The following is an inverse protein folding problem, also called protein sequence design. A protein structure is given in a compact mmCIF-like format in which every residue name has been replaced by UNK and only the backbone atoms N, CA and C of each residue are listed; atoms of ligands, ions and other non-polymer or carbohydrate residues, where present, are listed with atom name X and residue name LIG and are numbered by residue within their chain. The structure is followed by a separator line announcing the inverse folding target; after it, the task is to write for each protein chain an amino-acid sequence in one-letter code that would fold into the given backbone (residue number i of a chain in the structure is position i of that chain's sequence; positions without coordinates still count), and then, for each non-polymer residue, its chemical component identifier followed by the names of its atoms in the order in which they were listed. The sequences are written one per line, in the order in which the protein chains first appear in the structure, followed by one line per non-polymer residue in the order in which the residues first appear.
data_IF_077844076526
#
_entry.id   IF_077844076526
#
_cell.length_a   1.000
_cell.length_b   1.000
_cell.length_c   1.000
_cell.angle_alpha   90.00
_cell.angle_beta   90.00
_cell.angle_gamma   90.00
#
_symmetry.space_group_name_H-M   'P 1'
#
loop_
_entity.id
_entity.type
_entity.pdbx_description
1 polymer ?
#
# COMPACT_ATOMS: atom_id res chain seq x y z
N UNK A 1 -2.90 -85.92 10.58
CA UNK A 1 -2.87 -85.42 8.96
C UNK A 1 -2.92 -83.81 9.40
N UNK A 2 -1.98 -83.30 8.71
CA UNK A 2 -1.80 -81.53 8.35
C UNK A 2 -3.02 -81.77 7.03
N UNK A 3 -3.65 -80.06 7.38
CA UNK A 3 -3.61 -79.24 5.92
C UNK A 3 -3.72 -77.92 6.75
N UNK A 4 -2.73 -76.92 6.91
CA UNK A 4 -3.02 -75.29 7.30
C UNK A 4 -4.53 -74.95 5.63
N UNK A 5 -4.73 -73.66 6.22
CA UNK A 5 -5.62 -72.56 5.15
C UNK A 5 -5.76 -71.19 6.03
N UNK A 6 -5.05 -70.26 6.16
CA UNK A 6 -5.01 -68.90 6.31
C UNK A 6 -6.20 -68.05 5.19
N UNK A 7 -7.14 -67.94 5.64
CA UNK A 7 -7.84 -66.31 4.54
C UNK A 7 -7.76 -65.32 5.95
N UNK A 8 -7.17 -64.37 5.92
CA UNK A 8 -7.09 -63.27 6.57
C UNK A 8 -7.84 -62.13 5.72
N UNK A 9 -9.31 -62.08 6.12
CA UNK A 9 -10.40 -61.14 5.22
C UNK A 9 -10.23 -59.52 5.98
N UNK A 10 -9.31 -58.92 4.80
CA UNK A 10 -8.88 -57.42 6.00
C UNK A 10 -9.70 -57.19 3.99
N UNK A 11 -10.47 -56.37 4.62
CA UNK A 11 -11.26 -55.36 3.47
C UNK A 11 -12.73 -54.48 4.32
N UNK A 12 -11.88 -53.18 4.35
CA UNK A 12 -12.76 -52.19 3.78
C UNK A 12 -13.45 -51.18 5.24
N UNK A 13 -12.65 -50.70 5.77
CA UNK A 13 -12.63 -49.91 6.89
C UNK A 13 -11.72 -48.18 6.00
N UNK A 14 -12.32 -47.94 5.31
CA UNK A 14 -11.79 -46.74 4.72
C UNK A 14 -11.95 -45.68 5.49
N UNK A 15 -10.86 -45.21 6.31
CA UNK A 15 -11.22 -44.46 7.19
C UNK A 15 -11.47 -42.81 6.20
N UNK A 16 -11.85 -42.09 5.71
CA UNK A 16 -12.27 -40.81 5.33
C UNK A 16 -11.62 -39.61 6.33
N UNK A 17 -10.03 -39.55 6.49
CA UNK A 17 -9.30 -38.48 6.98
C UNK A 17 -9.71 -37.66 6.33
N UNK A 18 -11.07 -36.68 6.70
CA UNK A 18 -11.17 -34.84 6.44
C UNK A 18 -10.71 -34.60 7.21
N UNK A 19 -8.98 -34.63 6.95
CA UNK A 19 -8.70 -33.01 7.31
C UNK A 19 -8.88 -31.89 6.74
N UNK A 20 -9.79 -31.57 7.90
CA UNK A 20 -10.19 -30.14 7.58
C UNK A 20 -8.99 -29.13 7.30
N UNK A 21 -7.51 -29.05 6.44
CA UNK A 21 -6.88 -28.10 6.61
C UNK A 21 -7.18 -26.78 7.24
N UNK A 22 -7.77 -26.17 8.22
CA UNK A 22 -7.81 -24.87 8.75
C UNK A 22 -6.61 -24.15 8.06
N UNK A 23 -6.80 -24.04 7.07
CA UNK A 23 -5.88 -22.64 6.75
C UNK A 23 -6.53 -21.73 7.53
N UNK A 24 -5.83 -21.16 8.96
CA UNK A 24 -5.93 -20.93 9.72
C UNK A 24 -5.86 -19.22 9.14
N UNK A 25 -6.32 -17.85 9.12
CA UNK A 25 -6.40 -16.65 8.57
C UNK A 25 -4.66 -16.64 8.90
N UNK A 26 -3.69 -16.62 8.15
CA UNK A 26 -2.33 -16.48 8.14
C UNK A 26 -2.73 -14.93 8.97
N UNK A 27 -1.51 -14.85 10.32
CA UNK A 27 -0.51 -13.95 10.59
C UNK A 27 -0.79 -12.48 9.51
N UNK A 28 -1.77 -12.38 8.92
CA UNK A 28 -1.13 -11.22 7.55
C UNK A 28 -0.85 -9.82 8.35
N UNK A 29 0.67 -9.74 8.39
CA UNK A 29 1.37 -8.61 8.63
C UNK A 29 0.25 -7.54 9.02
N UNK A 30 -0.51 -7.27 10.07
CA UNK A 30 -1.25 -6.38 10.15
C UNK A 30 -0.36 -5.02 9.92
N UNK A 31 -1.51 -4.36 8.71
CA UNK A 31 -0.87 -3.05 8.75
C UNK A 31 -1.57 -1.98 10.05
N UNK A 32 -0.57 -1.49 10.99
CA UNK A 32 -0.92 -0.62 12.36
C UNK A 32 -2.43 -0.28 12.08
N UNK A 33 -2.43 -0.49 13.53
CA UNK A 33 -3.98 -0.15 13.99
C UNK A 33 -4.61 1.31 13.37
N UNK A 34 -6.12 1.26 12.94
CA UNK A 34 -6.71 2.64 12.28
C UNK A 34 -6.01 4.21 13.25
N UNK A 35 -5.96 5.05 12.75
CA UNK A 35 -5.55 6.35 13.51
C UNK A 35 -3.93 6.25 13.67
N UNK A 36 -2.78 5.70 13.10
CA UNK A 36 -1.61 5.56 13.41
C UNK A 36 -1.51 6.93 12.15
N UNK A 37 -0.15 7.42 12.37
CA UNK A 37 0.40 8.38 11.36
C UNK A 37 1.81 7.70 10.93
N UNK A 38 1.48 7.43 9.47
CA UNK A 38 3.07 6.99 9.06
C UNK A 38 3.60 7.78 8.50
N UNK A 39 5.48 7.85 8.29
CA UNK A 39 6.06 8.82 7.53
C UNK A 39 7.23 8.07 6.78
N UNK A 40 6.79 8.34 5.34
CA UNK A 40 7.99 8.23 4.85
C UNK A 40 8.79 9.65 4.40
N UNK A 41 9.73 8.93 3.94
CA UNK A 41 11.14 9.79 2.95
C UNK A 41 11.27 9.64 1.49
N UNK A 42 11.06 10.65 0.39
CA UNK A 42 11.55 9.94 -1.05
C UNK A 42 13.17 10.32 -1.12
N UNK A 43 13.80 9.71 -2.20
CA UNK A 43 14.99 9.80 -2.42
C UNK A 43 15.51 11.42 -2.26
N UNK A 44 14.41 12.41 -2.78
CA UNK A 44 14.86 13.59 -3.01
C UNK A 44 14.90 14.48 -1.60
N UNK A 45 14.46 13.70 -0.44
CA UNK A 45 14.36 14.49 0.96
C UNK A 45 12.61 14.62 1.17
N UNK A 46 12.02 14.76 0.12
CA UNK A 46 10.72 15.22 0.51
C UNK A 46 9.59 13.80 1.42
N UNK A 47 9.11 14.25 2.06
CA UNK A 47 8.45 13.61 3.33
C UNK A 47 6.69 13.93 3.46
N UNK A 48 6.45 12.27 3.30
CA UNK A 48 5.21 12.10 2.92
C UNK A 48 4.49 11.46 4.31
N UNK A 49 3.63 12.43 5.13
CA UNK A 49 2.79 11.93 6.45
C UNK A 49 1.85 11.65 6.01
N UNK A 50 0.81 10.41 6.47
CA UNK A 50 -0.10 9.43 6.54
C UNK A 50 -0.82 9.56 7.54
N UNK A 51 -2.03 9.53 7.48
CA UNK A 51 -2.85 9.00 8.58
C UNK A 51 -4.06 7.77 7.62
N UNK A 52 -4.13 6.27 8.25
CA UNK A 52 -4.80 5.77 7.89
C UNK A 52 -6.04 5.34 8.77
N UNK A 53 -7.11 5.43 7.75
CA UNK A 53 -8.39 5.13 8.91
C UNK A 53 -9.08 3.38 8.41
N UNK A 54 -9.20 2.48 9.06
CA UNK A 54 -9.58 1.14 8.65
C UNK A 54 -11.17 0.96 8.40
N UNK A 55 -11.44 0.84 6.93
CA UNK A 55 -12.50 0.51 6.80
C UNK A 55 -12.87 -0.66 6.39
N UNK A 56 -12.20 -1.85 6.65
CA UNK A 56 -12.39 -2.95 6.91
C UNK A 56 -12.13 -4.22 5.68
N UNK A 57 -11.37 -5.13 5.64
CA UNK A 57 -11.26 -6.22 5.26
C UNK A 57 -10.19 -5.64 4.59
N UNK A 58 -9.27 -5.00 5.20
CA UNK A 58 -7.82 -4.76 4.53
C UNK A 58 -7.81 -3.31 3.90
N UNK A 59 -9.27 -2.81 3.60
CA UNK A 59 -9.32 -1.53 2.54
C UNK A 59 -9.03 -0.22 4.30
N UNK A 60 -8.44 0.91 3.39
CA UNK A 60 -8.15 1.64 4.44
C UNK A 60 -8.18 3.03 3.61
N UNK A 61 -9.13 4.42 3.87
CA UNK A 61 -9.02 5.75 4.00
C UNK A 61 -7.69 6.12 4.44
N UNK A 62 -6.77 7.37 3.28
CA UNK A 62 -5.86 7.83 3.38
C UNK A 62 -6.00 9.03 3.61
N UNK A 63 -5.70 9.65 4.80
CA UNK A 63 -5.26 11.48 4.81
C UNK A 63 -4.04 11.91 4.73
N UNK A 64 -3.63 12.40 4.84
CA UNK A 64 -2.14 13.59 4.80
C UNK A 64 -1.70 14.61 4.27
N UNK A 65 -0.23 14.96 4.20
CA UNK A 65 0.39 15.85 3.69
C UNK A 65 1.68 15.61 2.95
N UNK A 66 2.14 15.64 1.74
CA UNK A 66 3.32 15.88 1.39
C UNK A 66 4.15 17.04 1.29
N UNK A 67 5.35 17.38 1.74
CA UNK A 67 6.36 18.30 1.73
C UNK A 67 7.82 18.12 1.19
N UNK A 68 8.04 18.47 0.04
CA UNK A 68 9.27 18.58 -0.84
C UNK A 68 9.97 19.24 -0.03
N UNK A 69 11.46 18.93 -0.60
CA UNK A 69 12.65 19.97 0.01
C UNK A 69 12.83 21.06 -0.62
N UNK A 70 11.85 21.82 -1.03
CA UNK A 70 11.75 23.12 -1.51
C UNK A 70 10.62 23.91 -0.63
N UNK A 71 9.87 23.42 0.31
CA UNK A 71 8.77 23.51 1.18
C UNK A 71 7.62 23.35 0.87
N UNK A 72 7.52 22.72 -0.62
CA UNK A 72 6.28 22.78 -1.24
C UNK A 72 5.71 21.57 -0.34
N UNK A 73 4.12 22.30 -0.07
CA UNK A 73 3.29 20.93 0.92
C UNK A 73 2.15 21.17 -0.14
N UNK A 74 1.59 19.81 0.06
CA UNK A 74 0.45 19.27 -0.93
C UNK A 74 -0.22 18.33 0.43
N UNK A 75 -1.83 18.64 -0.18
CA UNK A 75 -2.89 17.71 0.74
C UNK A 75 -3.16 16.59 -0.21
N UNK A 76 -2.74 15.49 0.50
CA UNK A 76 -3.02 14.39 0.32
C UNK A 76 -4.43 13.33 0.90
N UNK A 77 -5.44 12.71 -0.18
CA UNK A 77 -6.36 12.00 -0.07
C UNK A 77 -6.45 10.34 -0.77
N UNK A 78 -6.39 9.83 -0.76
CA UNK A 78 -6.46 8.31 -0.96
C UNK A 78 -7.04 6.96 -0.14
N UNK A 79 -6.78 5.84 -0.90
CA UNK A 79 -6.81 4.60 -0.08
C UNK A 79 -5.45 3.65 -0.46
N UNK A 80 -5.67 3.15 0.55
CA UNK A 80 -4.85 1.79 0.70
C UNK A 80 -5.64 0.56 0.93
N UNK A 81 -4.89 -0.73 0.02
CA UNK A 81 -5.29 -1.86 0.59
C UNK A 81 -4.17 -2.75 0.95
N UNK A 82 -4.27 -3.63 1.68
CA UNK A 82 -3.25 -5.35 1.79
C UNK A 82 -3.44 -5.61 0.61
N UNK A 83 -2.52 -6.49 0.48
CA UNK A 83 -2.52 -7.73 -0.74
C UNK A 83 -1.54 -8.61 -0.87
N UNK A 84 -1.28 -10.10 -0.52
CA UNK A 84 -0.20 -10.66 -0.85
C UNK A 84 0.80 -10.12 -0.32
N UNK A 85 1.66 -9.90 1.32
CA UNK A 85 2.41 -9.19 1.59
C UNK A 85 2.86 -7.71 1.17
N UNK A 86 1.98 -7.04 0.17
CA UNK A 86 2.09 -5.62 0.30
C UNK A 86 1.23 -4.76 0.86
N UNK A 87 1.23 -3.20 0.50
CA UNK A 87 0.25 -2.38 0.84
C UNK A 87 0.34 -1.32 -0.82
N UNK A 88 -0.99 -1.60 -0.77
CA UNK A 88 -1.11 -0.77 -2.61
C UNK A 88 -1.94 0.40 -2.17
N UNK A 89 -1.01 1.56 -2.51
CA UNK A 89 -2.03 2.64 -1.91
C UNK A 89 -2.06 3.84 -3.95
N UNK A 90 -3.25 4.48 -3.63
CA UNK A 90 -3.54 5.00 -4.71
C UNK A 90 -3.93 6.52 -3.80
N UNK A 91 -3.41 7.79 -4.38
CA UNK A 91 -2.99 9.12 -3.11
C UNK A 91 -3.47 10.12 -4.34
N UNK A 92 -4.21 10.96 -4.39
CA UNK A 92 -4.27 11.80 -5.05
C UNK A 92 -3.67 13.43 -4.25
N UNK A 93 -2.83 14.37 -4.63
CA UNK A 93 -2.54 15.34 -4.15
C UNK A 93 -2.97 16.22 -4.97
N UNK A 94 -2.80 17.43 -4.05
CA UNK A 94 -2.85 19.02 -5.22
C UNK A 94 -2.58 20.01 -4.06
N UNK A 95 -1.42 21.18 -4.25
CA UNK A 95 -1.48 22.17 -3.38
C UNK A 95 -1.58 23.33 -4.16
N UNK A 96 -0.62 24.60 -3.77
CA UNK A 96 -0.43 25.64 -4.73
C UNK A 96 1.04 26.03 -3.58
N UNK A 97 1.87 26.65 -4.67
CA UNK A 97 2.60 27.98 -4.28
C UNK A 97 2.47 28.95 -4.16
N UNK A 98 4.00 29.84 -4.67
CA UNK A 98 3.60 31.37 -5.10
C UNK A 98 3.75 31.24 -6.75
N UNK A 99 3.97 30.15 -7.29
CA UNK A 99 4.58 30.17 -8.76
C UNK A 99 3.21 29.14 -9.17
N UNK A 100 3.17 28.01 -8.87
CA UNK A 100 2.20 27.24 -9.71
C UNK A 100 1.24 26.63 -9.03
N UNK A 101 -0.13 25.87 -9.52
CA UNK A 101 -0.92 25.18 -8.71
C UNK A 101 -0.69 24.24 -9.11
N UNK A 102 -1.07 23.04 -8.57
CA UNK A 102 -0.59 21.20 -8.97
C UNK A 102 -1.36 20.52 -8.53
N UNK A 103 -1.32 19.45 -9.28
CA UNK A 103 -2.04 18.16 -8.79
C UNK A 103 -1.57 16.99 -9.66
N UNK A 104 -1.58 15.77 -8.66
CA UNK A 104 -0.79 14.61 -8.83
C UNK A 104 -1.73 13.50 -8.56
N UNK A 105 -1.58 12.24 -9.35
CA UNK A 105 -2.11 11.13 -8.91
C UNK A 105 -1.35 9.95 -9.18
N UNK A 106 -0.84 9.19 -7.79
CA UNK A 106 0.20 8.41 -7.62
C UNK A 106 0.04 6.65 -6.94
N UNK A 107 0.00 5.73 -7.63
CA UNK A 107 0.19 4.63 -7.23
C UNK A 107 1.56 4.55 -6.27
N UNK A 108 1.40 3.59 -5.44
CA UNK A 108 2.53 3.69 -4.32
C UNK A 108 2.29 1.98 -3.99
N UNK A 109 3.48 1.17 -3.88
CA UNK A 109 3.17 -0.01 -3.72
C UNK A 109 4.57 -0.19 -2.73
N UNK A 110 4.27 -0.52 -1.55
CA UNK A 110 5.42 -1.22 -0.34
C UNK A 110 4.88 -2.45 0.37
N UNK A 111 6.66 -3.13 0.46
CA UNK A 111 6.46 -4.04 1.22
C UNK A 111 6.13 -4.10 3.03
N UNK A 112 5.38 -5.22 3.12
CA UNK A 112 4.57 -5.39 4.65
C UNK A 112 6.01 -5.17 5.71
N UNK A 113 6.52 -6.47 5.68
CA UNK A 113 7.53 -6.56 6.48
C UNK A 113 8.24 -4.94 7.09
N UNK A 114 8.62 -4.49 5.59
CA UNK A 114 9.82 -3.42 5.61
C UNK A 114 8.98 -1.97 5.99
N UNK A 115 7.69 -1.70 5.03
CA UNK A 115 7.36 -0.69 4.91
C UNK A 115 7.94 0.24 3.89
N UNK A 116 8.81 0.34 3.36
CA UNK A 116 9.59 0.42 2.21
C UNK A 116 9.14 -0.19 0.84
N UNK A 117 9.19 1.26 -0.34
CA UNK A 117 8.42 0.47 -1.34
C UNK A 117 8.50 1.75 -2.69
N UNK A 118 7.96 1.56 -3.54
CA UNK A 118 8.27 2.36 -4.39
C UNK A 118 6.75 3.22 -4.50
N UNK A 119 6.96 4.61 -5.46
CA UNK A 119 5.83 5.32 -5.88
C UNK A 119 5.84 5.51 -7.58
N UNK A 120 4.97 5.64 -8.23
CA UNK A 120 4.75 5.90 -9.37
C UNK A 120 3.81 7.08 -9.57
N UNK A 121 4.07 8.10 -10.41
CA UNK A 121 2.91 9.27 -10.37
C UNK A 121 2.62 9.76 -11.31
N UNK A 122 1.72 10.61 -11.70
CA UNK A 122 1.61 11.75 -12.71
C UNK A 122 0.56 12.89 -12.37
N UNK A 123 1.16 13.77 -12.88
CA UNK A 123 0.62 14.77 -12.63
C UNK A 123 0.38 16.40 -13.88
N UNK A 124 -0.12 17.32 -13.19
CA UNK A 124 -0.47 18.63 -14.08
C UNK A 124 -0.01 19.38 -13.26
N UNK A 125 0.82 20.76 -13.52
CA UNK A 125 0.99 21.89 -12.83
C UNK A 125 0.61 22.96 -13.65
N UNK A 126 -0.09 23.92 -13.16
CA UNK A 126 -0.55 25.37 -14.19
C UNK A 126 0.36 26.53 -13.23
N UNK A 127 1.30 27.67 -14.10
CA UNK A 127 2.05 28.46 -13.70
C UNK A 127 1.02 29.66 -13.92
N UNK A 128 1.25 30.58 -12.06
CA UNK A 128 -0.01 31.26 -12.04
C UNK A 128 0.43 32.41 -12.88
N UNK A 129 1.04 33.15 -12.75
CA UNK A 129 1.56 34.43 -13.65
C UNK A 129 2.19 34.02 -15.18
N UNK A 130 1.58 32.90 -15.17
CA UNK A 130 1.96 32.32 -16.89
C UNK A 130 1.08 33.69 -18.09
N UNK A 131 1.93 34.36 -18.91
CA UNK A 131 1.16 35.09 -20.35
C UNK A 131 -0.29 34.28 -20.81
N UNK A 132 0.34 32.99 -21.07
CA UNK A 132 -0.69 31.85 -21.82
C UNK A 132 -1.46 31.34 -20.48
N UNK A 133 -3.02 31.45 -20.58
CA UNK A 133 -3.71 30.87 -19.47
C UNK A 133 -3.77 29.83 -19.97
N UNK A 134 -3.76 28.93 -21.45
CA UNK A 134 -3.99 27.14 -21.49
C UNK A 134 -2.42 26.64 -20.93
N UNK A 135 -1.37 27.69 -20.19
CA UNK A 135 -0.07 26.81 -20.05
C UNK A 135 -0.50 25.67 -18.95
N UNK A 136 -0.22 24.77 -19.37
CA UNK A 136 -0.63 23.21 -18.05
C UNK A 136 0.46 22.45 -18.55
N UNK A 137 1.34 22.39 -17.83
CA UNK A 137 2.45 21.18 -17.57
C UNK A 137 2.12 19.93 -17.45
N UNK A 138 2.41 18.90 -18.34
CA UNK A 138 2.30 17.50 -17.69
C UNK A 138 3.17 17.17 -16.74
N UNK A 139 3.53 16.53 -15.40
CA UNK A 139 4.76 15.76 -14.60
C UNK A 139 4.24 14.41 -14.68
N UNK A 140 5.46 13.45 -14.71
CA UNK A 140 5.66 12.30 -14.51
C UNK A 140 6.62 11.63 -13.46
N UNK A 141 6.78 11.41 -12.33
CA UNK A 141 7.78 10.99 -11.58
C UNK A 141 7.83 9.53 -11.02
N UNK A 142 8.72 8.79 -10.60
CA UNK A 142 9.08 7.45 -10.12
C UNK A 142 10.32 8.09 -8.99
N UNK A 143 9.65 6.90 -8.02
CA UNK A 143 10.81 6.80 -6.85
C UNK A 143 10.90 5.95 -5.74
N UNK A 144 11.61 5.71 -4.79
CA UNK A 144 11.79 5.20 -3.69
C UNK A 144 10.93 5.56 -2.70
N UNK A 145 10.38 5.02 -1.90
CA UNK A 145 10.07 5.69 -0.49
C UNK A 145 10.52 5.01 0.58
N UNK A 146 11.24 5.63 1.80
CA UNK A 146 11.51 4.73 3.10
C UNK A 146 11.15 5.00 4.05
N UNK A 147 10.35 3.94 5.33
CA UNK A 147 9.59 4.58 6.36
C UNK A 147 10.67 5.69 7.57
N UNK A 148 10.13 6.53 7.82
CA UNK A 148 10.94 7.43 8.87
C UNK A 148 10.54 7.74 10.03
N UNK A 149 10.92 7.65 11.14
CA UNK A 149 10.08 8.11 12.21
C UNK A 149 9.10 9.71 11.83
N UNK A 150 7.83 9.61 12.68
CA UNK A 150 7.16 11.06 12.41
C UNK A 150 7.90 12.06 13.67
N UNK A 151 7.82 12.99 13.34
CA UNK A 151 8.98 14.52 13.92
C UNK A 151 7.55 15.20 14.00
#
# INVERSE_FOLDING_TARGET
MRKFGWVIGLCGAIILLSSWLFIGPSEAAKWPSAGSTFCWENEEGGVLILVATDMGSQHFLINGRYTSIEGKVEALIGSAEMNAGNVHMTLVSAGTDDTDTFAYINRIVLSLPTLSGTYEGFGFCHEIDSPDPDNIGMDHGTGELFPITCK
#
